data_IF_821744969442
#
_entry.id   IF_821744969442
#
_cell.length_a   1.000
_cell.length_b   1.000
_cell.length_c   1.000
_cell.angle_alpha   90.00
_cell.angle_beta   90.00
_cell.angle_gamma   90.00
#
_symmetry.space_group_name_H-M   'P 1'
#
loop_
_entity.id
_entity.type
_entity.pdbx_description
1 polymer ?
#
# COMPACT_ATOMS: atom_id res chain seq x y z
N UNK A 1 -0.09 -5.29 -14.66
CA UNK A 1 -1.31 -5.54 -15.36
C UNK A 1 -0.96 -6.91 -16.38
N UNK A 2 -2.06 -7.51 -16.86
CA UNK A 2 -1.74 -8.90 -18.15
C UNK A 2 -1.51 -7.68 -19.49
N UNK A 3 -0.48 -8.44 -20.29
CA UNK A 3 -0.75 -7.84 -21.25
C UNK A 3 -1.44 -7.22 -22.45
N UNK A 4 -2.55 -7.84 -22.42
CA UNK A 4 -3.79 -7.52 -23.44
C UNK A 4 -4.26 -6.13 -22.72
N UNK A 5 -3.83 -5.55 -21.72
CA UNK A 5 -4.38 -4.41 -21.39
C UNK A 5 -3.94 -3.36 -22.05
N UNK A 6 -4.98 -2.46 -22.51
CA UNK A 6 -4.67 -1.27 -23.41
C UNK A 6 -4.82 -0.09 -22.96
N UNK A 7 -5.72 0.28 -22.18
CA UNK A 7 -5.97 1.21 -21.14
C UNK A 7 -7.39 0.88 -20.20
N UNK A 8 -6.99 1.71 -18.75
CA UNK A 8 -8.04 1.70 -18.07
C UNK A 8 -8.60 3.40 -17.42
N UNK A 9 -9.82 3.35 -17.54
CA UNK A 9 -10.76 4.27 -17.58
C UNK A 9 -10.99 4.20 -15.96
N UNK A 10 -10.38 5.07 -14.93
CA UNK A 10 -10.81 4.74 -13.29
C UNK A 10 -11.52 6.14 -12.59
N UNK A 11 -12.15 6.09 -11.58
CA UNK A 11 -12.75 6.61 -11.59
C UNK A 11 -12.02 6.34 -9.42
N UNK A 12 -11.82 6.65 -8.94
CA UNK A 12 -10.71 7.41 -7.63
C UNK A 12 -11.74 7.99 -6.54
N UNK A 13 -12.29 7.45 -5.98
CA UNK A 13 -13.00 8.61 -4.47
C UNK A 13 -12.02 9.05 -3.70
N UNK A 14 -10.67 8.50 -3.88
CA UNK A 14 -9.76 9.05 -3.03
C UNK A 14 -8.69 8.52 -3.76
N UNK A 15 -7.25 9.83 -3.65
CA UNK A 15 -6.13 9.72 -3.83
C UNK A 15 -5.98 9.88 -5.55
N UNK A 16 -5.25 9.73 -6.51
CA UNK A 16 -4.43 9.71 -7.71
C UNK A 16 -4.49 8.71 -8.10
N UNK A 17 -4.49 8.06 -8.88
CA UNK A 17 -4.33 7.26 -10.23
C UNK A 17 -3.28 7.35 -11.64
N UNK A 18 -2.51 6.83 -11.63
CA UNK A 18 -1.48 6.71 -13.23
C UNK A 18 -1.73 5.52 -13.52
N UNK A 19 -1.72 5.37 -14.95
CA UNK A 19 -1.40 4.28 -15.31
C UNK A 19 -0.07 4.23 -16.61
N UNK A 20 0.56 3.24 -16.48
CA UNK A 20 1.51 3.52 -17.22
C UNK A 20 1.50 2.55 -18.51
N UNK A 21 1.24 2.28 -19.92
CA UNK A 21 0.79 1.69 -20.90
C UNK A 21 1.98 0.91 -21.52
N UNK A 22 2.98 1.22 -21.38
CA UNK A 22 4.48 0.63 -21.31
C UNK A 22 4.75 -0.38 -20.33
N UNK A 23 4.85 0.14 -18.85
CA UNK A 23 5.21 -1.34 -18.43
C UNK A 23 4.11 -1.45 -17.54
N UNK A 24 2.81 -1.70 -18.18
CA UNK A 24 1.65 -2.03 -17.80
C UNK A 24 1.11 -2.12 -16.14
N UNK A 25 1.65 -1.17 -15.51
CA UNK A 25 1.78 -1.00 -14.29
C UNK A 25 0.72 0.17 -13.91
N UNK A 26 -0.32 0.09 -13.38
CA UNK A 26 -1.52 0.93 -12.50
C UNK A 26 -0.86 1.11 -11.18
N UNK A 27 -0.42 2.43 -10.61
CA UNK A 27 -0.02 3.15 -9.64
C UNK A 27 -1.47 3.71 -8.83
N UNK A 28 -1.62 3.80 -7.58
CA UNK A 28 -2.58 4.29 -7.17
C UNK A 28 -1.96 5.13 -5.66
N UNK A 29 -2.13 5.98 -5.71
CA UNK A 29 -1.77 6.75 -4.70
C UNK A 29 -3.14 7.49 -3.61
N UNK A 30 -3.15 6.24 -2.97
CA UNK A 30 -4.24 6.91 -1.79
C UNK A 30 -3.90 8.10 -0.85
N UNK A 31 -2.93 8.12 -0.43
CA UNK A 31 -2.52 9.08 0.78
C UNK A 31 -2.45 8.22 2.36
N UNK A 32 -3.21 9.34 2.98
CA UNK A 32 -3.95 9.03 4.41
C UNK A 32 -5.26 8.59 4.32
N UNK A 33 -5.44 7.28 4.84
CA UNK A 33 -6.76 7.15 4.65
C UNK A 33 -7.48 7.44 6.21
N UNK A 34 -8.74 7.61 5.64
CA UNK A 34 -9.59 8.27 6.80
C UNK A 34 -10.82 7.18 6.87
N UNK A 35 -11.04 6.82 8.61
CA UNK A 35 -11.72 5.94 8.54
C UNK A 35 -13.49 5.77 7.82
N UNK A 36 -14.06 7.03 8.01
CA UNK A 36 -15.39 7.17 7.77
C UNK A 36 -15.47 7.22 6.49
N UNK A 37 -14.29 7.49 4.97
CA UNK A 37 -14.45 7.48 3.87
C UNK A 37 -13.39 5.99 3.47
N UNK A 38 -13.91 4.66 3.43
CA UNK A 38 -13.07 4.24 2.45
C UNK A 38 -12.25 4.47 1.11
N UNK A 39 -10.92 3.94 1.07
CA UNK A 39 -10.86 4.66 -0.22
C UNK A 39 -11.33 3.79 -1.37
N UNK A 40 -11.66 3.74 -2.42
CA UNK A 40 -12.50 2.99 -3.66
C UNK A 40 -11.59 3.94 -5.09
N UNK A 41 -11.71 2.73 -5.52
CA UNK A 41 -11.31 3.13 -6.80
C UNK A 41 -11.88 1.84 -8.01
N UNK A 42 -12.99 2.22 -8.99
CA UNK A 42 -13.97 1.64 -9.71
C UNK A 42 -13.85 2.53 -11.46
N UNK A 43 -13.94 1.34 -12.55
CA UNK A 43 -14.00 1.88 -13.90
C UNK A 43 -13.94 0.70 -14.63
N UNK A 44 -13.43 0.93 -15.58
CA UNK A 44 -13.23 -0.48 -16.88
C UNK A 44 -11.62 -0.25 -17.33
N UNK A 45 -11.87 -1.55 -18.03
CA UNK A 45 -10.63 -1.49 -18.57
C UNK A 45 -10.50 -2.14 -19.87
N UNK A 46 -10.15 -1.22 -20.36
CA UNK A 46 -10.12 -2.03 -21.89
C UNK A 46 -9.07 -2.97 -22.41
N UNK A 47 -9.14 -4.13 -23.26
CA UNK A 47 -8.78 -4.97 -23.32
C UNK A 47 -8.25 -5.11 -24.99
N UNK A 48 -7.23 -5.63 -25.36
CA UNK A 48 -7.15 -5.75 -27.40
C UNK A 48 -7.69 -6.99 -27.08
N UNK A 49 -8.69 -6.74 -28.43
CA UNK A 49 -9.51 -7.34 -29.03
C UNK A 49 -9.48 -8.65 -29.58
N UNK A 50 -10.07 -10.18 -29.33
CA UNK A 50 -9.65 -11.14 -29.38
C UNK A 50 -8.41 -11.90 -28.54
N UNK A 51 -8.15 -11.10 -27.45
CA UNK A 51 -7.25 -11.32 -26.16
C UNK A 51 -8.47 -12.47 -25.26
N UNK A 52 -7.46 -13.98 -24.86
CA UNK A 52 -7.89 -14.71 -23.90
C UNK A 52 -7.96 -13.86 -23.25
N UNK A 53 -9.02 -13.81 -21.90
CA UNK A 53 -9.28 -12.85 -20.97
C UNK A 53 -9.36 -14.12 -19.61
N UNK A 54 -9.17 -15.48 -19.91
CA UNK A 54 -9.28 -16.49 -19.19
C UNK A 54 -8.53 -16.54 -18.03
N UNK A 55 -7.47 -16.02 -18.04
CA UNK A 55 -6.24 -16.44 -17.11
C UNK A 55 -5.76 -15.27 -16.48
N UNK A 56 -6.21 -13.55 -16.48
CA UNK A 56 -6.51 -12.44 -15.45
C UNK A 56 -6.33 -12.57 -14.26
N UNK A 57 -5.03 -12.95 -14.12
CA UNK A 57 -4.98 -12.90 -12.25
C UNK A 57 -4.01 -11.67 -11.80
N UNK A 58 -4.64 -10.59 -12.01
CA UNK A 58 -3.73 -9.47 -11.97
C UNK A 58 -3.09 -9.51 -9.99
N UNK A 59 -2.12 -9.36 -9.53
CA UNK A 59 -1.48 -9.48 -8.26
C UNK A 59 -1.42 -7.71 -8.24
N UNK A 60 -1.70 -7.55 -6.73
CA UNK A 60 -2.06 -6.26 -6.22
C UNK A 60 -0.88 -5.81 -5.21
N UNK A 61 0.25 -5.23 -5.11
CA UNK A 61 1.51 -5.00 -4.51
C UNK A 61 0.88 -3.19 -3.48
N UNK A 62 0.82 -3.84 -2.33
CA UNK A 62 0.62 -2.71 -1.28
C UNK A 62 1.92 -2.28 -0.53
N UNK A 63 1.74 -0.65 -0.92
CA UNK A 63 2.93 -0.51 0.20
C UNK A 63 1.93 0.67 1.34
N UNK A 64 2.00 0.33 2.32
CA UNK A 64 1.52 1.64 3.31
C UNK A 64 2.47 1.59 4.80
N UNK A 65 2.24 2.62 5.27
CA UNK A 65 3.14 3.05 6.93
C UNK A 65 2.15 3.20 7.81
N UNK A 66 1.57 2.96 8.87
CA UNK A 66 1.12 2.71 10.09
C UNK A 66 2.21 3.62 11.30
N UNK A 67 1.49 4.65 11.57
CA UNK A 67 2.93 5.48 12.73
C UNK A 67 1.87 4.93 13.93
N UNK A 68 3.20 4.68 14.68
CA UNK A 68 2.43 4.66 16.08
C UNK A 68 1.84 3.22 16.62
N UNK A 69 1.97 2.19 16.02
CA UNK A 69 1.75 0.72 15.81
C UNK A 69 2.47 -0.11 15.34
N UNK A 70 3.10 -0.91 16.40
CA UNK A 70 3.92 -2.08 16.19
C UNK A 70 2.89 -3.35 15.63
N UNK A 71 2.97 -4.23 14.50
CA UNK A 71 1.95 -4.97 14.17
C UNK A 71 1.81 -6.25 15.12
N UNK A 72 3.18 -6.74 15.35
CA UNK A 72 3.52 -7.71 16.18
C UNK A 72 3.03 -7.93 17.54
N UNK A 73 3.05 -6.59 18.00
CA UNK A 73 2.03 -6.35 19.52
C UNK A 73 3.76 -6.21 20.16
N UNK A 74 4.61 -5.54 19.76
CA UNK A 74 5.55 -6.06 20.74
C UNK A 74 5.46 -4.24 21.21
N UNK A 75 6.21 -4.49 23.00
CA UNK A 75 5.85 -3.03 23.44
C UNK A 75 7.14 -3.44 24.67
N UNK A 76 8.33 -2.31 24.10
CA UNK A 76 9.21 -2.01 24.94
C UNK A 76 8.43 -1.58 26.61
N UNK A 77 9.33 -2.54 27.49
CA UNK A 77 8.42 -2.62 28.97
C UNK A 77 9.95 -0.88 29.64
N UNK A 78 10.62 -1.71 29.46
CA UNK A 78 11.88 -0.56 30.20
C UNK A 78 13.14 -0.08 29.42
N UNK A 79 13.99 0.76 29.44
CA UNK A 79 15.34 0.97 28.92
C UNK A 79 16.08 1.36 30.27
N UNK A 80 17.06 0.70 30.34
CA UNK A 80 17.49 1.28 31.83
C UNK A 80 19.07 1.35 30.99
N UNK A 81 20.14 2.52 31.43
CA UNK A 81 20.90 3.32 31.46
C UNK A 81 21.77 2.44 32.56
N UNK A 82 22.72 2.35 32.74
CA UNK A 82 24.30 2.27 33.89
C UNK A 82 25.38 2.74 33.26
N UNK A 83 26.40 3.21 34.44
CA UNK A 83 27.65 3.93 33.95
C UNK A 83 27.60 5.71 34.33
N UNK A 84 25.97 6.11 33.99
CA UNK A 84 26.18 7.61 33.60
C UNK A 84 25.67 8.23 34.88
N UNK A 85 25.87 9.63 35.15
CA UNK A 85 25.14 9.92 36.37
C UNK A 85 23.88 11.05 36.17
N UNK A 86 23.87 11.70 34.84
CA UNK A 86 22.58 12.15 34.32
C UNK A 86 21.48 11.42 33.77
N UNK A 87 20.43 12.13 33.91
CA UNK A 87 18.82 11.29 33.35
C UNK A 87 18.70 11.73 32.16
N UNK A 88 18.74 10.73 30.92
CA UNK A 88 18.44 10.76 29.76
C UNK A 88 17.09 11.04 29.51
N UNK A 89 16.80 11.57 28.22
CA UNK A 89 15.39 11.94 27.78
C UNK A 89 15.45 9.88 26.92
N UNK A 90 14.04 9.03 27.22
CA UNK A 90 14.15 8.15 26.78
C UNK A 90 12.74 7.97 26.09
N UNK A 91 12.80 7.50 25.01
CA UNK A 91 11.86 7.84 23.61
C UNK A 91 11.73 6.48 22.65
N UNK A 92 9.96 5.89 22.91
CA UNK A 92 9.82 5.08 21.62
C UNK A 92 9.68 5.28 20.69
N UNK A 93 9.23 5.09 19.19
CA UNK A 93 8.25 5.60 18.34
C UNK A 93 8.03 3.88 17.60
N UNK A 94 7.34 3.67 17.82
CA UNK A 94 6.40 2.46 16.60
C UNK A 94 6.32 2.83 15.22
N UNK A 95 6.55 2.03 14.27
CA UNK A 95 6.10 2.41 13.01
C UNK A 95 6.00 0.86 12.34
N UNK A 96 4.94 0.48 11.71
CA UNK A 96 4.92 -0.33 10.60
C UNK A 96 4.97 0.02 9.84
N UNK A 97 5.54 -0.57 8.36
CA UNK A 97 5.75 -0.60 7.04
C UNK A 97 5.49 -2.02 6.39
N UNK A 98 4.73 -1.83 5.35
CA UNK A 98 4.62 -3.01 4.09
C UNK A 98 6.03 -2.93 4.03
N UNK A 99 6.28 -4.55 3.69
CA UNK A 99 7.18 -5.36 3.00
C UNK A 99 6.55 -5.31 1.46
N UNK A 100 6.77 -7.23 1.29
CA UNK A 100 5.91 -7.78 0.24
C UNK A 100 4.61 -8.37 0.86
N UNK A 101 4.06 -6.99 0.21
CA UNK A 101 2.59 -7.22 0.65
C UNK A 101 1.89 -7.48 -0.55
N UNK A 102 1.45 -8.65 -1.15
CA UNK A 102 0.68 -8.75 -2.29
C UNK A 102 -0.54 -9.42 -1.90
N UNK A 103 -1.74 -8.94 -2.73
CA UNK A 103 -3.17 -9.50 -3.02
C UNK A 103 -3.10 -10.15 -4.14
N UNK A 104 -3.44 -11.25 -4.11
CA UNK A 104 -3.97 -12.27 -5.19
C UNK A 104 -5.23 -12.34 -5.41
N UNK A 105 -5.76 -11.28 -6.66
CA UNK A 105 -7.02 -11.81 -6.76
C UNK A 105 -7.28 -13.30 -7.73
#
# INVERSE_FOLDING_TARGET
MPKCILNCCLTSNQGKYNYDPVSKILHWEIGKIDVTKLPNIRGTVSIATGANTSDINPSINVHFTINQLAISGLKVNRLDMYGEKYKPFKGVKYITKAGRFQIRM
#
